data_IF_052848756607
#
_entry.id   IF_052848756607
#
_cell.length_a   1.000
_cell.length_b   1.000
_cell.length_c   1.000
_cell.angle_alpha   90.00
_cell.angle_beta   90.00
_cell.angle_gamma   90.00
#
_symmetry.space_group_name_H-M   'P 1'
#
loop_
_entity.id
_entity.type
_entity.pdbx_description
1 polymer ?
#
# COMPACT_ATOMS: atom_id res chain seq x y z
N UNK A 1 13.00 -6.93 -21.64
CA UNK A 1 12.00 -5.88 -21.38
C UNK A 1 11.49 -6.07 -20.59
N UNK A 2 11.00 -6.74 -20.17
CA UNK A 2 10.03 -7.01 -18.59
C UNK A 2 11.37 -6.55 -17.42
N UNK A 3 12.04 -7.42 -17.30
CA UNK A 3 13.40 -6.82 -16.45
C UNK A 3 13.82 -5.23 -16.00
N UNK A 4 13.86 -4.86 -17.03
CA UNK A 4 13.80 -3.12 -17.19
C UNK A 4 12.90 -2.31 -16.17
N UNK A 5 11.77 -2.56 -16.41
CA UNK A 5 10.66 -1.96 -16.22
C UNK A 5 10.35 -2.68 -14.67
N UNK A 6 10.94 -3.80 -13.74
CA UNK A 6 11.35 -4.67 -12.78
C UNK A 6 11.73 -3.36 -11.91
N UNK A 7 13.13 -3.18 -12.50
CA UNK A 7 14.23 -2.23 -12.06
C UNK A 7 13.95 -1.19 -11.84
N UNK A 8 13.25 -0.45 -12.59
CA UNK A 8 12.73 0.84 -12.61
C UNK A 8 11.40 0.93 -12.07
N UNK A 9 11.00 0.09 -11.68
CA UNK A 9 9.69 0.53 -10.75
C UNK A 9 10.30 0.50 -9.17
N UNK A 10 12.04 -0.83 -8.88
CA UNK A 10 12.12 -0.52 -7.74
C UNK A 10 13.37 0.80 -7.11
N UNK A 11 13.85 0.94 -8.24
CA UNK A 11 14.50 2.25 -8.46
C UNK A 11 13.51 3.78 -8.20
N UNK A 12 12.65 3.58 -8.55
CA UNK A 12 11.66 5.04 -8.07
C UNK A 12 12.18 5.91 -9.46
N UNK A 13 12.02 5.51 -10.13
CA UNK A 13 12.32 6.74 -10.81
C UNK A 13 11.44 7.85 -11.37
N UNK A 14 10.97 8.75 -11.47
CA UNK A 14 10.47 10.06 -11.47
C UNK A 14 10.02 9.78 -13.49
N UNK A 15 9.20 9.21 -13.54
CA UNK A 15 8.51 8.96 -15.22
C UNK A 15 7.19 9.93 -14.90
N UNK A 16 6.63 10.39 -15.89
CA UNK A 16 5.38 10.96 -16.22
C UNK A 16 4.26 9.45 -16.76
N UNK A 17 3.35 9.32 -15.52
CA UNK A 17 2.82 8.27 -16.00
C UNK A 17 1.26 8.48 -16.71
N UNK A 18 1.22 9.66 -17.11
CA UNK A 18 0.13 10.14 -17.72
C UNK A 18 0.37 9.72 -19.36
N UNK A 19 1.29 10.07 -20.00
CA UNK A 19 2.40 9.78 -20.97
C UNK A 19 2.51 8.67 -21.64
N UNK A 20 3.00 7.60 -20.59
CA UNK A 20 3.51 6.05 -20.98
C UNK A 20 2.05 5.03 -21.32
N UNK A 21 2.11 4.25 -21.81
CA UNK A 21 1.51 2.95 -22.07
C UNK A 21 0.65 2.35 -21.31
N UNK A 22 -0.46 2.51 -20.81
CA UNK A 22 -1.74 2.01 -19.56
C UNK A 22 -0.38 0.65 -19.18
N UNK A 23 -0.43 -0.50 -20.22
CA UNK A 23 -0.22 -1.59 -19.31
C UNK A 23 1.37 -1.59 -18.69
N UNK A 24 2.10 -0.31 -19.47
CA UNK A 24 3.76 -0.37 -18.74
C UNK A 24 3.08 0.81 -17.36
N UNK A 25 2.42 1.27 -16.79
CA UNK A 25 2.53 2.56 -15.96
C UNK A 25 1.56 1.60 -15.20
N UNK A 26 0.74 0.98 -14.92
CA UNK A 26 0.05 -0.41 -14.01
C UNK A 26 0.82 -1.12 -13.64
N UNK A 27 2.07 -1.80 -14.83
CA UNK A 27 3.04 -2.84 -14.37
C UNK A 27 4.45 -2.26 -13.61
N UNK A 28 4.57 -0.83 -13.38
CA UNK A 28 5.62 -0.20 -13.24
C UNK A 28 4.55 0.27 -11.34
N UNK A 29 3.87 0.63 -11.11
CA UNK A 29 3.33 1.23 -10.03
C UNK A 29 2.66 -0.14 -9.06
N UNK A 30 2.21 -1.37 -9.95
CA UNK A 30 1.93 -2.31 -9.04
C UNK A 30 2.83 -3.53 -8.48
N UNK A 31 4.26 -3.40 -8.73
CA UNK A 31 5.25 -3.64 -8.36
C UNK A 31 5.56 -3.35 -7.08
N UNK A 32 5.53 -1.96 -6.61
CA UNK A 32 5.89 -1.76 -4.91
C UNK A 32 4.42 -1.97 -4.50
N UNK A 33 3.64 -1.67 -5.15
CA UNK A 33 2.34 -1.48 -4.24
C UNK A 33 2.14 -3.20 -3.75
N UNK A 34 2.43 -4.17 -4.47
CA UNK A 34 2.23 -5.75 -4.11
C UNK A 34 3.40 -6.09 -3.24
N UNK A 35 4.59 -5.11 -3.18
CA UNK A 35 5.79 -5.30 -2.48
C UNK A 35 5.56 -5.16 -1.13
N UNK A 36 4.56 -3.77 -0.77
CA UNK A 36 4.37 -2.77 0.04
C UNK A 36 3.18 -3.75 0.95
N UNK A 37 2.29 -4.25 0.44
CA UNK A 37 1.49 -5.73 0.73
C UNK A 37 2.08 -6.56 1.47
N UNK A 38 2.59 -7.14 0.40
CA UNK A 38 3.62 -8.04 1.19
C UNK A 38 4.31 -8.54 2.26
N UNK A 39 4.76 -7.40 2.53
CA UNK A 39 5.60 -6.36 3.74
C UNK A 39 4.56 -6.89 4.63
N UNK A 40 3.53 -5.76 5.02
CA UNK A 40 2.48 -5.43 5.78
C UNK A 40 2.43 -6.79 6.47
N UNK A 41 1.42 -7.91 4.93
CA UNK A 41 1.41 -8.92 5.99
C UNK A 41 2.16 -10.17 6.25
N UNK A 42 3.32 -9.52 5.80
CA UNK A 42 4.91 -10.24 6.62
C UNK A 42 5.27 -9.81 8.26
N UNK A 43 4.62 -8.39 8.54
CA UNK A 43 4.79 -8.08 9.22
C UNK A 43 3.49 -8.44 10.17
N UNK A 44 2.73 -8.54 10.04
CA UNK A 44 1.29 -8.92 11.10
C UNK A 44 1.38 -10.56 11.23
N UNK A 45 1.96 -11.67 10.38
CA UNK A 45 2.29 -12.62 10.85
C UNK A 45 3.38 -12.61 11.81
N UNK A 46 4.72 -11.91 11.75
CA UNK A 46 5.90 -12.15 12.74
C UNK A 46 5.42 -11.47 13.81
N UNK A 47 4.51 -10.56 13.80
CA UNK A 47 3.97 -9.79 15.41
C UNK A 47 3.08 -11.23 15.95
N UNK A 48 1.87 -11.28 15.79
CA UNK A 48 1.13 -12.61 16.24
C UNK A 48 2.16 -14.03 16.56
N UNK A 49 3.08 -14.00 15.86
CA UNK A 49 4.15 -15.12 15.85
C UNK A 49 5.14 -14.56 17.82
N UNK A 50 5.50 -13.46 17.70
CA UNK A 50 5.78 -12.86 18.93
C UNK A 50 4.97 -12.77 19.99
N UNK A 51 3.77 -12.03 20.01
CA UNK A 51 2.53 -12.01 20.59
C UNK A 51 2.28 -13.44 20.98
N UNK A 52 2.13 -14.19 20.65
CA UNK A 52 1.75 -15.80 20.66
C UNK A 52 2.61 -16.42 21.78
N UNK A 53 3.88 -15.88 22.09
CA UNK A 53 4.67 -16.31 23.18
C UNK A 53 4.20 -15.74 24.60
N UNK A 54 3.70 -14.99 24.58
CA UNK A 54 2.76 -13.83 26.07
C UNK A 54 1.74 -14.97 26.69
N UNK A 55 1.19 -15.68 25.81
CA UNK A 55 -0.11 -16.60 26.02
C UNK A 55 -1.46 -16.35 25.44
N UNK A 56 -1.77 -16.91 25.40
CA UNK A 56 -3.63 -16.85 24.54
C UNK A 56 -4.51 -15.60 24.73
N UNK A 57 -4.21 -14.97 25.95
CA UNK A 57 -5.03 -13.72 26.51
C UNK A 57 -4.03 -12.43 25.52
N UNK A 58 -2.86 -12.74 25.57
CA UNK A 58 -2.22 -11.60 24.60
C UNK A 58 -2.85 -11.64 22.96
N UNK A 59 -3.06 -12.73 22.76
CA UNK A 59 -3.04 -12.74 21.35
C UNK A 59 -4.76 -12.17 20.89
N UNK A 60 -5.51 -12.76 21.97
CA UNK A 60 -6.85 -12.48 21.76
C UNK A 60 -7.25 -10.80 22.18
N UNK A 61 -5.59 -10.32 22.98
CA UNK A 61 -6.51 -8.54 23.19
C UNK A 61 -5.75 -8.03 21.42
N UNK A 62 -4.68 -8.50 21.43
CA UNK A 62 -3.88 -7.72 20.44
C UNK A 62 -5.74 -7.93 18.88
N UNK A 63 -5.81 -8.92 18.29
CA UNK A 63 -6.99 -9.09 17.01
C UNK A 63 -8.37 -8.13 17.58
N UNK A 64 -8.76 -8.53 18.81
CA UNK A 64 -9.31 -6.87 19.34
C UNK A 64 -9.29 -5.28 19.23
N UNK A 65 -7.96 -5.44 19.97
CA UNK A 65 -7.83 -3.92 19.67
C UNK A 65 -7.10 -3.76 17.64
N UNK A 66 -7.16 -4.92 17.12
CA UNK A 66 -6.88 -4.08 15.59
C UNK A 66 -8.14 -3.94 15.02
N UNK A 67 -9.16 -4.71 15.52
CA UNK A 67 -10.48 -4.19 15.00
C UNK A 67 -10.89 -3.08 15.26
N UNK A 68 -11.02 -2.55 16.53
CA UNK A 68 -11.17 -1.17 16.99
C UNK A 68 -10.05 0.22 16.28
N UNK A 69 -9.04 -0.42 15.85
CA UNK A 69 -7.92 0.20 15.49
C UNK A 69 -8.07 0.40 13.72
N UNK A 70 -8.82 -0.12 13.20
CA UNK A 70 -9.24 -0.53 11.69
C UNK A 70 -10.23 0.75 11.72
N UNK A 71 -11.10 0.29 12.65
CA UNK A 71 -12.38 1.19 12.51
C UNK A 71 -11.98 2.72 13.09
N UNK A 72 -11.11 2.95 13.65
CA UNK A 72 -10.61 4.54 14.08
C UNK A 72 -9.79 5.12 13.22
N UNK A 73 -9.40 4.69 11.91
CA UNK A 73 -8.42 5.33 11.29
C UNK A 73 -8.90 4.77 9.78
N UNK A 74 -9.87 4.01 9.70
CA UNK A 74 -11.22 4.16 8.29
C UNK A 74 -11.25 5.31 8.21
N UNK A 75 -11.97 6.22 8.89
CA UNK A 75 -12.29 7.36 8.15
C UNK A 75 -11.05 8.29 7.93
N UNK A 76 -10.08 8.74 8.36
CA UNK A 76 -8.85 9.04 8.14
C UNK A 76 -7.97 8.45 7.13
N UNK A 77 -7.99 6.97 6.78
CA UNK A 77 -8.15 6.21 5.28
C UNK A 77 -8.59 6.71 4.10
N UNK A 78 -10.06 6.88 3.93
CA UNK A 78 -10.88 7.32 3.72
C UNK A 78 -10.83 8.65 2.98
N UNK A 79 -10.78 9.47 3.76
CA UNK A 79 -10.20 11.32 3.48
C UNK A 79 -8.88 10.86 2.58
N UNK A 80 -7.97 10.40 3.17
CA UNK A 80 -6.61 10.14 2.62
C UNK A 80 -7.33 9.73 0.99
N UNK A 81 -7.88 8.51 0.88
CA UNK A 81 -7.93 7.82 -0.78
C UNK A 81 -8.39 9.10 -1.32
N UNK A 82 -9.57 9.65 -0.76
CA UNK A 82 -10.58 10.21 -1.69
C UNK A 82 -9.06 12.15 -2.24
N UNK A 83 -8.59 12.32 -1.20
CA UNK A 83 -7.53 13.13 -1.57
C UNK A 83 -6.34 12.61 -2.71
N UNK A 84 -6.13 11.85 -2.67
CA UNK A 84 -5.48 10.93 -3.53
C UNK A 84 -6.06 10.94 -5.24
N UNK A 85 -7.27 10.51 -5.10
CA UNK A 85 -7.91 10.33 -5.80
C UNK A 85 -8.74 11.88 -6.92
N UNK A 86 -8.71 12.59 -6.03
CA UNK A 86 -9.11 14.10 -6.48
C UNK A 86 -7.55 14.54 -6.98
N UNK A 87 -6.26 14.02 -6.79
CA UNK A 87 -4.96 14.83 -7.25
C UNK A 87 -4.74 13.79 -8.52
N UNK A 88 -4.95 12.89 -8.36
CA UNK A 88 -4.66 12.13 -9.34
C UNK A 88 -5.58 12.24 -11.14
N UNK A 89 -6.98 13.01 -10.32
CA UNK A 89 -7.98 13.14 -11.57
C UNK A 89 -7.32 14.64 -12.24
N UNK A 90 -7.09 15.26 -11.41
CA UNK A 90 -6.87 17.11 -11.79
C UNK A 90 -5.50 16.84 -12.35
N UNK A 91 -4.48 16.08 -11.79
CA UNK A 91 -3.09 15.85 -12.58
C UNK A 91 -3.45 15.33 -14.21
N UNK A 92 -4.20 14.12 -14.05
CA UNK A 92 -4.17 13.55 -15.39
C UNK A 92 -4.87 14.70 -16.52
N UNK A 93 -6.07 14.91 -16.12
CA UNK A 93 -6.72 16.30 -16.84
C UNK A 93 -6.00 17.60 -17.13
N UNK A 94 -4.30 17.54 -16.73
CA UNK A 94 -3.46 18.49 -16.87
C UNK A 94 -3.75 20.41 -16.77
N UNK A 95 -4.98 20.25 -15.73
CA UNK A 95 -5.62 21.49 -14.84
C UNK A 95 -4.51 21.48 -13.78
N UNK A 96 -3.58 22.07 -13.98
CA UNK A 96 -2.67 22.62 -12.74
C UNK A 96 -3.42 24.11 -11.59
#
# INVERSE_FOLDING_TARGET
MTWQLIKEAILGKEQDFTSLPLKTAIFVLAIPMILEMMMESAFAVVDIFFVAKLGEHAIATVGLTESVIVLTYAIGFGISMAGTALIARRFGEKEY
#
